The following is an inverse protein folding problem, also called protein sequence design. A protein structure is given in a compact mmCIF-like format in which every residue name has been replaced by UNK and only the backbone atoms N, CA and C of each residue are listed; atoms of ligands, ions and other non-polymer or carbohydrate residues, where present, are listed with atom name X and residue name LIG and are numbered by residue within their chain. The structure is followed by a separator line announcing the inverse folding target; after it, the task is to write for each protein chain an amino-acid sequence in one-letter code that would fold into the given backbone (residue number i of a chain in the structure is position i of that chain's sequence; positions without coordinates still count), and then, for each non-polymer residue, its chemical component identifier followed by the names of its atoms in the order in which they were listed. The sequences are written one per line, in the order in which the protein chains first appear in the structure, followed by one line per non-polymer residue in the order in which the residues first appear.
data_IF_943490039110
#
_entry.id   IF_943490039110
#
_cell.length_a   1.000
_cell.length_b   1.000
_cell.length_c   1.000
_cell.angle_alpha   90.00
_cell.angle_beta   90.00
_cell.angle_gamma   90.00
#
_symmetry.space_group_name_H-M   'P 1'
#
loop_
_entity.id
_entity.type
_entity.pdbx_description
1 polymer ?
#
# COMPACT_ATOMS: atom_id res chain seq x y z
N UNK A 1 42.68 -2.37 30.81
CA UNK A 1 41.57 -1.56 29.27
C UNK A 1 40.15 -1.62 29.48
N UNK A 2 39.88 -0.24 29.38
CA UNK A 2 38.36 -0.64 29.14
C UNK A 2 37.38 -0.35 28.13
N UNK A 3 36.94 -1.35 28.05
CA UNK A 3 35.74 -1.50 26.60
C UNK A 3 35.12 -0.63 25.78
N UNK A 4 34.59 0.19 27.10
CA UNK A 4 33.67 1.53 27.09
C UNK A 4 33.96 2.42 26.31
N UNK A 5 35.45 2.57 26.05
CA UNK A 5 36.43 3.91 25.48
C UNK A 5 35.85 3.44 23.80
N UNK A 6 35.87 2.16 23.62
CA UNK A 6 35.70 1.77 21.86
C UNK A 6 33.76 1.33 21.78
N UNK A 7 33.32 1.06 22.75
CA UNK A 7 31.54 0.76 22.19
C UNK A 7 30.95 1.72 22.52
N UNK A 8 31.21 3.33 22.98
CA UNK A 8 30.37 4.45 23.29
C UNK A 8 30.72 5.10 21.81
N UNK A 9 31.74 5.07 20.69
CA UNK A 9 31.73 5.78 19.99
C UNK A 9 31.07 5.22 18.77
N UNK A 10 31.12 3.68 19.27
CA UNK A 10 30.81 2.79 17.86
C UNK A 10 29.41 2.74 18.31
N UNK A 11 28.82 2.99 19.28
CA UNK A 11 27.63 3.40 19.78
C UNK A 11 26.57 4.34 18.92
N UNK A 12 27.32 5.20 18.60
CA UNK A 12 27.29 6.59 18.52
C UNK A 12 26.72 6.55 17.07
N UNK A 13 27.76 6.00 16.52
CA UNK A 13 27.70 5.79 15.18
C UNK A 13 26.55 5.26 14.54
N UNK A 14 26.41 4.28 14.81
CA UNK A 14 25.56 3.21 14.75
C UNK A 14 23.84 4.13 14.56
N UNK A 15 23.41 4.85 16.18
CA UNK A 15 22.77 5.46 16.29
C UNK A 15 22.29 6.79 15.08
N UNK A 16 23.31 7.53 14.96
CA UNK A 16 23.36 8.70 13.83
C UNK A 16 23.54 7.76 12.35
N UNK A 17 23.59 6.53 12.13
CA UNK A 17 23.03 6.11 11.40
C UNK A 17 21.97 5.85 11.01
N UNK A 18 21.36 5.08 12.11
CA UNK A 18 20.02 4.68 12.00
C UNK A 18 19.01 6.23 11.67
N UNK A 19 19.55 7.10 12.63
CA UNK A 19 18.43 7.93 12.40
C UNK A 19 18.64 8.93 10.73
N UNK A 20 19.93 8.85 10.24
CA UNK A 20 19.60 9.27 8.82
C UNK A 20 19.12 8.58 8.06
N UNK A 21 19.18 6.57 8.18
CA UNK A 21 18.57 5.82 7.74
C UNK A 21 16.90 6.49 7.43
N UNK A 22 16.48 6.21 8.88
CA UNK A 22 15.40 7.07 9.10
C UNK A 22 14.30 8.30 8.38
N UNK A 23 15.41 9.41 8.85
CA UNK A 23 15.24 10.73 8.19
C UNK A 23 15.02 10.46 6.44
N UNK A 24 16.12 10.11 5.95
CA UNK A 24 16.02 9.39 4.47
C UNK A 24 14.71 8.59 4.00
N UNK A 25 14.40 7.55 5.01
CA UNK A 25 12.44 7.23 4.51
C UNK A 25 11.79 7.95 5.04
N UNK A 26 11.53 8.92 6.08
CA UNK A 26 10.75 9.66 5.91
C UNK A 26 10.55 10.61 4.77
N UNK A 27 11.41 11.05 4.25
CA UNK A 27 11.94 12.01 3.00
C UNK A 27 10.97 11.23 2.04
N UNK A 28 11.52 10.03 1.64
CA UNK A 28 11.03 9.19 0.22
C UNK A 28 9.81 9.01 0.12
N UNK A 29 8.97 9.35 1.45
CA UNK A 29 7.59 9.28 1.11
C UNK A 29 7.03 8.08 1.82
N UNK A 30 8.02 6.72 1.90
CA UNK A 30 7.63 5.05 1.76
C UNK A 30 6.57 5.26 3.22
N UNK A 31 6.47 6.31 4.07
CA UNK A 31 5.56 5.93 4.87
C UNK A 31 4.04 6.30 4.49
N UNK A 32 4.02 6.78 3.35
CA UNK A 32 2.29 6.94 3.02
C UNK A 32 1.99 5.83 2.52
N UNK A 33 2.57 4.33 2.19
CA UNK A 33 2.49 3.42 2.09
C UNK A 33 1.41 2.07 2.84
N UNK A 34 2.18 2.85 3.95
CA UNK A 34 2.00 2.08 6.00
C UNK A 34 0.62 3.40 6.32
N UNK A 35 0.56 4.15 5.65
CA UNK A 35 -0.96 4.66 5.82
C UNK A 35 -1.96 4.08 6.04
N UNK A 36 -1.32 4.31 4.44
CA UNK A 36 -2.34 3.25 3.35
C UNK A 36 -2.95 1.94 3.96
N UNK A 37 -1.97 1.41 4.20
CA UNK A 37 -2.30 -0.06 4.62
C UNK A 37 -2.59 -0.10 6.38
N UNK A 38 -2.20 1.07 6.77
CA UNK A 38 -3.04 1.20 8.53
C UNK A 38 -4.44 1.83 7.88
N UNK A 39 -4.55 2.38 7.18
CA UNK A 39 -6.14 2.75 7.02
C UNK A 39 -7.31 1.64 6.77
N UNK A 40 -6.42 0.40 6.11
CA UNK A 40 -7.19 -0.20 5.78
C UNK A 40 -7.42 -1.74 6.67
N UNK A 41 -6.08 -1.74 7.06
CA UNK A 41 -6.06 -2.51 8.83
C UNK A 41 -7.27 -1.86 10.15
N UNK A 42 -7.33 -0.71 10.22
CA UNK A 42 -8.42 -0.12 11.04
C UNK A 42 -9.72 0.06 10.33
N UNK A 43 -9.70 0.25 9.41
CA UNK A 43 -11.09 0.15 8.19
C UNK A 43 -11.47 -1.26 7.72
N UNK A 44 -10.62 -2.52 7.93
CA UNK A 44 -10.75 -3.64 6.71
C UNK A 44 -11.91 -4.08 7.19
N UNK A 45 -11.95 -4.92 8.60
CA UNK A 45 -12.75 -5.58 8.87
C UNK A 45 -14.42 -5.27 8.77
N UNK A 46 -14.39 -3.74 8.27
CA UNK A 46 -16.05 -3.24 8.21
C UNK A 46 -16.24 -2.86 6.40
N UNK A 47 -15.03 -3.11 5.77
CA UNK A 47 -15.19 -3.18 4.33
C UNK A 47 -15.27 -4.19 3.59
N UNK A 48 -14.60 -5.97 3.97
CA UNK A 48 -14.94 -6.69 3.51
C UNK A 48 -16.38 -7.03 2.71
N UNK A 49 -17.36 -6.45 1.16
CA UNK A 49 -18.33 -5.95 0.40
C UNK A 49 -16.96 -7.07 -1.03
N UNK A 50 -17.17 -8.22 -1.23
CA UNK A 50 -17.21 -8.15 -2.46
C UNK A 50 -17.34 -7.27 -3.79
N UNK A 51 -16.16 -7.01 -4.45
CA UNK A 51 -16.58 -5.82 -5.09
C UNK A 51 -17.82 -6.85 -6.52
N UNK A 52 -18.88 -6.26 -6.69
CA UNK A 52 -19.58 -6.63 -7.37
C UNK A 52 -18.93 -7.27 -8.93
N UNK A 53 -19.17 -8.19 -9.18
CA UNK A 53 -18.95 -9.08 -10.30
C UNK A 53 -19.63 -8.77 -11.45
N UNK A 54 -19.26 -7.21 -11.79
CA UNK A 54 -19.52 -7.15 -13.54
C UNK A 54 -19.15 -7.64 -14.44
N UNK A 55 -19.52 -9.19 -14.56
CA UNK A 55 -19.59 -9.91 -15.35
C UNK A 55 -20.59 -9.53 -16.52
N UNK A 56 -20.59 -8.48 -17.23
CA UNK A 56 -21.50 -7.83 -17.96
C UNK A 56 -22.27 -8.94 -19.02
N UNK A 57 -23.54 -9.11 -18.26
CA UNK A 57 -24.66 -9.76 -18.76
C UNK A 57 -25.41 -8.79 -19.54
N UNK A 58 -24.69 -7.49 -20.32
CA UNK A 58 -25.37 -6.97 -21.28
C UNK A 58 -24.31 -7.36 -22.88
N UNK A 59 -25.19 -8.53 -22.93
CA UNK A 59 -25.09 -8.93 -24.24
C UNK A 59 -26.55 -8.20 -24.72
N UNK A 60 -27.05 -7.37 -25.22
CA UNK A 60 -28.12 -6.58 -25.34
C UNK A 60 -29.09 -7.71 -26.27
N UNK A 61 -29.98 -7.67 -25.28
CA UNK A 61 -31.17 -8.98 -25.70
C UNK A 61 -31.88 -8.26 -26.55
N UNK A 62 -31.68 -8.88 -28.22
CA UNK A 62 -33.04 -8.64 -29.19
C UNK A 62 -34.01 -7.39 -29.18
N UNK A 63 -33.14 -6.42 -30.03
CA UNK A 63 -34.05 -5.46 -30.97
C UNK A 63 -33.21 -5.18 -31.98
N UNK A 64 -33.72 -5.53 -32.90
CA UNK A 64 -33.07 -4.94 -34.42
C UNK A 64 -32.38 -5.83 -35.88
N UNK A 65 -33.07 -7.36 -36.00
CA UNK A 65 -33.17 -7.62 -37.36
C UNK A 65 -34.70 -7.44 -37.47
N UNK A 66 -35.37 -6.50 -38.31
CA UNK A 66 -36.49 -6.19 -38.52
C UNK A 66 -35.74 -5.60 -39.75
N UNK A 67 -35.63 -6.36 -40.90
CA UNK A 67 -36.23 -5.54 -42.02
C UNK A 67 -34.84 -6.64 -43.13
N UNK A 68 -35.66 -7.82 -43.26
CA UNK A 68 -35.20 -8.31 -45.18
C UNK A 68 -36.36 -9.63 -45.54
N UNK A 69 -37.42 -9.48 -45.73
CA UNK A 69 -38.17 -9.20 -47.33
C UNK A 69 -37.42 -10.54 -48.03
N UNK A 70 -37.47 -11.33 -49.16
CA UNK A 70 -39.09 -11.80 -49.35
C UNK A 70 -39.70 -12.72 -49.35
#
# INVERSE_FOLDING_TARGET
MSYAIWLVPVGLVMGLVGLIAFLWSMKSGQLEDLDGAAERVLIGEKADRPLPSHIDNDAPEFSTVKGHQP
#
